data_IF_746250120305
#
_entry.id   IF_746250120305
#
_cell.length_a   1.000
_cell.length_b   1.000
_cell.length_c   1.000
_cell.angle_alpha   90.00
_cell.angle_beta   90.00
_cell.angle_gamma   90.00
#
_symmetry.space_group_name_H-M   'P 1'
#
loop_
_entity.id
_entity.type
_entity.pdbx_description
1 polymer ?
#
# COMPACT_ATOMS: atom_id res chain seq x y z
N UNK A 1 10.62 -22.72 21.45
CA UNK A 1 11.81 -21.79 20.91
C UNK A 1 11.56 -21.13 19.71
N UNK A 2 10.83 -20.49 19.14
CA UNK A 2 11.12 -19.89 17.91
C UNK A 2 12.54 -19.04 17.79
N UNK A 3 13.52 -19.42 17.76
CA UNK A 3 14.93 -18.91 18.77
C UNK A 3 15.68 -18.67 17.56
N UNK A 4 15.43 -17.90 16.37
CA UNK A 4 16.16 -18.28 15.17
C UNK A 4 16.19 -17.25 13.93
N UNK A 5 14.56 -17.15 13.66
CA UNK A 5 13.83 -17.16 12.26
C UNK A 5 13.28 -15.71 12.38
N UNK A 6 12.98 -15.27 14.14
CA UNK A 6 12.34 -14.17 14.50
C UNK A 6 13.12 -12.77 13.47
N UNK A 7 13.96 -12.21 13.87
CA UNK A 7 15.03 -11.36 12.88
C UNK A 7 14.92 -11.49 11.76
N UNK A 8 14.77 -12.65 10.66
CA UNK A 8 14.65 -12.74 9.47
C UNK A 8 13.46 -12.04 8.74
N UNK A 9 12.38 -12.74 9.40
CA UNK A 9 10.88 -12.44 9.36
C UNK A 9 10.76 -10.76 9.37
N UNK A 10 11.37 -9.93 10.49
CA UNK A 10 11.43 -8.45 10.99
C UNK A 10 12.21 -7.51 9.80
N UNK A 11 13.02 -8.56 9.28
CA UNK A 11 13.77 -7.93 7.91
C UNK A 11 12.60 -8.00 7.11
N UNK A 12 12.57 -8.64 6.40
CA UNK A 12 11.76 -9.22 5.48
C UNK A 12 10.10 -8.06 5.19
N UNK A 13 9.80 -8.12 6.51
CA UNK A 13 8.66 -7.11 7.14
C UNK A 13 9.11 -5.81 6.59
N UNK A 14 10.27 -5.39 7.33
CA UNK A 14 10.66 -4.20 7.03
C UNK A 14 10.66 -3.52 5.83
N UNK A 15 11.65 -4.35 4.87
CA UNK A 15 12.09 -4.01 3.78
C UNK A 15 10.82 -4.18 2.48
N UNK A 16 9.72 -5.25 2.86
CA UNK A 16 8.29 -4.67 2.09
C UNK A 16 7.67 -4.04 2.28
N UNK A 17 7.20 -3.25 3.86
CA UNK A 17 6.82 -1.78 4.13
C UNK A 17 7.73 -0.83 3.48
N UNK A 18 8.96 -0.84 3.45
CA UNK A 18 9.71 0.79 2.58
C UNK A 18 9.23 0.59 1.38
N UNK A 19 9.51 -0.93 0.60
CA UNK A 19 8.92 -0.86 -0.98
C UNK A 19 7.17 -0.26 -1.61
N UNK A 20 6.52 -0.92 0.01
CA UNK A 20 5.03 0.02 -0.23
C UNK A 20 5.22 1.21 -0.12
N UNK A 21 6.11 1.80 0.87
CA UNK A 21 5.70 3.03 1.19
C UNK A 21 6.66 4.10 -0.19
N UNK A 22 7.45 3.55 -0.72
CA UNK A 22 8.04 4.16 -1.97
C UNK A 22 7.40 4.10 -3.20
N UNK A 23 6.22 2.91 -3.52
CA UNK A 23 5.69 2.92 -4.48
C UNK A 23 3.97 3.64 -4.38
N UNK A 24 3.67 3.76 -2.88
CA UNK A 24 2.34 4.68 -2.43
C UNK A 24 3.38 6.09 -2.67
N UNK A 25 4.16 6.55 -2.42
CA UNK A 25 4.54 7.67 -2.76
C UNK A 25 4.68 7.85 -4.15
N UNK A 26 5.21 7.07 -4.79
CA UNK A 26 5.69 7.24 -6.32
C UNK A 26 4.14 7.42 -6.92
N UNK A 27 2.57 6.62 -6.60
CA UNK A 27 1.46 6.73 -7.49
C UNK A 27 1.05 8.29 -6.41
N UNK A 28 1.32 8.41 -5.53
CA UNK A 28 0.64 9.69 -5.01
C UNK A 28 1.32 10.93 -5.77
N UNK A 29 2.72 11.11 -6.12
CA UNK A 29 3.24 11.85 -6.88
C UNK A 29 2.56 12.16 -8.17
N UNK A 30 2.48 10.65 -8.76
CA UNK A 30 1.74 10.76 -10.40
C UNK A 30 0.41 11.38 -10.33
N UNK A 31 -0.26 11.62 -9.25
CA UNK A 31 -1.44 12.23 -8.94
C UNK A 31 -1.33 13.63 -9.21
N UNK A 32 -0.39 14.34 -8.41
CA UNK A 32 -0.10 15.56 -8.20
C UNK A 32 0.43 16.42 -9.53
N UNK A 33 1.51 15.43 -10.24
CA UNK A 33 2.08 16.10 -10.99
C UNK A 33 0.90 15.92 -12.70
N UNK A 34 -0.53 14.82 -12.18
CA UNK A 34 -1.27 14.67 -13.54
C UNK A 34 -1.19 13.80 -14.54
N UNK A 35 0.05 13.18 -13.84
CA UNK A 35 -0.07 11.86 -15.05
C UNK A 35 -0.34 10.43 -14.49
N UNK A 36 -1.13 10.47 -13.05
CA UNK A 36 -1.69 9.50 -12.72
C UNK A 36 -2.84 8.60 -14.41
N UNK A 37 -2.15 7.21 -13.84
CA UNK A 37 -3.47 6.53 -14.73
C UNK A 37 -4.20 5.57 -13.34
N UNK A 38 -5.18 4.66 -14.23
CA UNK A 38 -6.51 4.50 -13.85
C UNK A 38 -5.63 3.35 -12.96
N UNK A 39 -4.43 2.17 -12.94
CA UNK A 39 -3.75 1.67 -11.77
C UNK A 39 -3.45 2.16 -11.13
N UNK A 40 -2.83 3.56 -11.05
CA UNK A 40 -2.65 4.08 -9.44
C UNK A 40 -3.83 4.57 -9.28
N UNK A 41 -4.60 4.80 -9.76
CA UNK A 41 -5.93 5.61 -9.04
C UNK A 41 -6.86 4.11 -8.89
N UNK A 42 -6.67 2.77 -9.25
CA UNK A 42 -6.83 1.84 -8.33
C UNK A 42 -6.54 1.47 -7.00
N UNK A 43 -5.11 1.67 -7.14
CA UNK A 43 -4.35 1.38 -5.70
C UNK A 43 -4.52 2.81 -4.65
N UNK A 44 -4.77 3.63 -5.13
CA UNK A 44 -4.51 4.56 -3.52
C UNK A 44 -6.47 5.36 -3.71
N UNK A 45 -7.44 4.44 -4.26
CA UNK A 45 -8.54 4.32 -4.05
C UNK A 45 -9.60 2.74 -3.50
N UNK A 46 -8.70 2.03 -4.03
CA UNK A 46 -9.45 0.94 -3.67
C UNK A 46 -10.74 0.37 -4.49
N UNK A 47 -10.58 1.18 -5.78
CA UNK A 47 -11.54 0.87 -6.79
C UNK A 47 -10.98 0.11 -8.05
N UNK A 48 -11.35 -0.86 -7.77
CA UNK A 48 -10.97 -2.51 -8.34
C UNK A 48 -10.86 -2.31 -9.89
N UNK A 49 -12.39 -1.21 -10.80
CA UNK A 49 -13.15 -1.25 -12.08
C UNK A 49 -12.27 0.13 -12.17
N UNK A 50 -11.51 -0.40 -13.49
CA UNK A 50 -11.25 1.39 -14.47
C UNK A 50 -12.53 2.11 -14.61
N UNK A 51 -13.26 0.99 -15.25
CA UNK A 51 -14.85 2.05 -15.69
C UNK A 51 -15.21 2.76 -14.18
N UNK A 52 -15.35 2.23 -13.29
CA UNK A 52 -16.11 2.93 -12.17
C UNK A 52 -15.29 4.21 -12.01
N UNK A 53 -14.03 4.08 -11.83
CA UNK A 53 -13.00 5.15 -11.94
C UNK A 53 -13.51 6.22 -12.60
N UNK A 54 -13.77 6.22 -14.06
CA UNK A 54 -14.42 7.34 -14.91
C UNK A 54 -15.89 7.66 -14.05
N UNK A 55 -16.60 7.06 -12.86
CA UNK A 55 -18.04 7.75 -12.84
C UNK A 55 -17.38 8.53 -11.37
N UNK A 56 -16.80 8.54 -11.12
CA UNK A 56 -15.86 9.34 -9.91
C UNK A 56 -14.99 10.10 -9.89
N UNK A 57 -14.06 10.55 -11.37
CA UNK A 57 -13.03 10.75 -11.51
C UNK A 57 -13.68 11.87 -12.76
N UNK A 58 -14.12 11.56 -13.68
CA UNK A 58 -14.06 11.45 -15.27
C UNK A 58 -13.62 10.91 -15.98
N UNK A 59 -13.84 11.07 -17.44
CA UNK A 59 -13.13 9.87 -18.40
C UNK A 59 -11.55 10.72 -18.11
N UNK A 60 -10.57 9.48 -18.63
CA UNK A 60 -9.13 10.15 -19.30
C UNK A 60 -9.28 10.35 -19.70
N UNK A 61 -7.71 11.98 -19.99
CA UNK A 61 -7.17 12.82 -20.79
C UNK A 61 -6.84 11.36 -22.25
N UNK A 62 -7.05 11.92 -23.78
CA UNK A 62 -6.44 10.77 -24.71
C UNK A 62 -5.22 10.16 -24.62
N UNK A 63 -4.30 10.06 -23.66
CA UNK A 63 -3.22 9.23 -23.08
C UNK A 63 -3.41 8.92 -21.95
N UNK A 64 -4.70 8.09 -21.93
CA UNK A 64 -5.41 7.45 -20.56
C UNK A 64 -4.93 8.06 -19.15
N UNK A 65 -4.32 9.61 -18.93
CA UNK A 65 -4.15 10.03 -17.78
C UNK A 65 -5.82 10.62 -17.22
N UNK A 66 -5.53 10.42 -16.08
CA UNK A 66 -6.53 11.05 -14.89
C UNK A 66 -6.06 12.58 -14.68
N UNK A 67 -7.06 13.22 -14.39
CA UNK A 67 -6.59 15.05 -14.08
C UNK A 67 -7.33 14.73 -12.79
N UNK A 68 -6.56 14.72 -11.37
CA UNK A 68 -7.36 14.56 -10.35
C UNK A 68 -6.47 15.22 -8.97
N UNK A 69 -6.65 15.12 -8.11
CA UNK A 69 -6.06 15.77 -6.84
C UNK A 69 -6.10 14.61 -5.74
N UNK A 70 -5.03 14.72 -5.06
CA UNK A 70 -5.03 13.66 -3.59
C UNK A 70 -6.03 14.07 -2.70
N UNK A 71 -6.31 15.26 -2.72
CA UNK A 71 -8.11 15.66 -1.90
C UNK A 71 -8.87 14.64 -2.26
N UNK A 72 -9.12 14.63 -3.47
CA UNK A 72 -10.03 13.97 -4.11
C UNK A 72 -10.11 12.43 -4.26
N UNK A 73 -8.76 12.17 -4.34
CA UNK A 73 -8.69 10.61 -4.05
C UNK A 73 -8.96 10.27 -2.37
N UNK A 74 -8.63 10.87 -1.72
CA UNK A 74 -8.83 10.36 -0.54
C UNK A 74 -10.44 10.51 0.31
N UNK A 75 -11.17 11.49 -0.66
CA UNK A 75 -12.42 11.60 -0.22
C UNK A 75 -13.17 10.28 -0.54
N UNK A 76 -12.83 9.67 -1.74
CA UNK A 76 -13.44 8.76 -2.48
C UNK A 76 -12.79 6.96 -2.01
N UNK A 77 -11.43 7.05 -1.04
CA UNK A 77 -10.73 5.72 -0.99
C UNK A 77 -11.87 5.06 -0.28
N UNK A 78 -12.00 3.77 -0.42
CA UNK A 78 -12.54 2.53 0.19
C UNK A 78 -11.42 1.99 1.39
N UNK A 79 -12.25 1.56 1.98
CA UNK A 79 -11.00 0.61 2.73
C UNK A 79 -10.53 -0.65 2.41
N UNK A 80 -10.26 -1.03 0.88
CA UNK A 80 -9.29 -1.81 0.14
C UNK A 80 -8.24 -0.85 -0.20
N UNK A 81 -8.39 0.44 -0.21
CA UNK A 81 -7.62 1.53 -0.93
C UNK A 81 -6.47 1.93 0.89
N UNK A 82 -7.11 1.90 1.90
CA UNK A 82 -6.48 2.19 3.25
C UNK A 82 -5.51 0.90 3.22
N UNK A 83 -5.70 -0.05 2.93
CA UNK A 83 -4.86 -1.57 3.28
C UNK A 83 -3.94 -1.22 2.05
N UNK A 84 -3.69 -0.83 0.90
CA UNK A 84 -3.09 -0.77 0.11
C UNK A 84 -2.08 0.28 0.20
N UNK A 85 -2.48 1.02 0.30
CA UNK A 85 -1.87 2.83 0.58
C UNK A 85 -1.80 3.62 1.56
N UNK A 86 -1.74 3.10 3.03
CA UNK A 86 -1.89 3.54 3.84
C UNK A 86 -0.22 3.99 4.27
N UNK A 87 0.14 4.82 4.52
CA UNK A 87 1.86 5.37 5.16
C UNK A 87 2.13 4.75 6.24
N UNK A 88 0.52 5.21 7.49
CA UNK A 88 1.10 4.84 8.51
C UNK A 88 1.00 3.37 9.14
N UNK A 89 0.20 2.34 8.30
CA UNK A 89 0.48 1.36 8.67
C UNK A 89 1.90 0.17 8.19
N UNK A 90 2.46 1.41 6.98
CA UNK A 90 3.81 0.31 6.35
C UNK A 90 4.17 1.02 7.65
N UNK A 91 4.75 2.21 8.39
CA UNK A 91 5.37 3.18 9.16
C UNK A 91 5.91 2.20 10.34
N UNK A 92 4.19 1.69 10.29
CA UNK A 92 3.88 1.18 12.25
C UNK A 92 4.65 -0.25 11.76
N UNK A 93 4.24 -1.07 10.75
CA UNK A 93 5.29 -2.47 10.56
C UNK A 93 6.68 -2.03 10.43
N UNK A 94 7.28 -1.12 10.39
CA UNK A 94 8.78 -1.16 10.26
C UNK A 94 9.45 -0.59 12.02
N UNK A 95 8.44 0.33 12.20
CA UNK A 95 8.14 0.17 13.71
C UNK A 95 8.37 -0.62 14.53
N UNK A 96 7.21 -1.71 14.01
CA UNK A 96 7.63 -3.11 14.88
C UNK A 96 8.46 -4.12 14.47
N UNK A 97 9.00 -3.81 13.23
CA UNK A 97 10.14 -4.56 13.39
C UNK A 97 11.71 -4.03 13.86
N UNK A 98 12.16 -3.11 13.79
CA UNK A 98 12.98 -1.94 14.74
C UNK A 98 12.64 -2.51 15.99
N UNK A 99 11.59 -2.06 16.75
CA UNK A 99 11.42 -2.49 18.00
C UNK A 99 11.70 -3.98 18.53
N UNK A 100 11.20 -5.05 17.58
CA UNK A 100 11.61 -6.71 17.92
C UNK A 100 13.09 -6.73 18.00
N UNK A 101 13.59 -6.06 17.27
CA UNK A 101 15.37 -5.92 17.54
C UNK A 101 15.75 -5.37 19.08
N UNK A 102 15.28 -4.69 19.48
CA UNK A 102 15.53 -4.12 20.92
C UNK A 102 14.48 -4.51 22.73
N UNK A 103 13.45 -5.06 22.05
CA UNK A 103 12.39 -5.35 23.14
C UNK A 103 12.59 -7.31 22.51
N UNK A 104 12.87 -8.24 23.44
CA UNK A 104 12.83 -9.37 23.14
C UNK A 104 11.96 -10.05 24.09
N UNK A 105 10.53 -9.98 24.00
CA UNK A 105 9.55 -10.47 24.22
C UNK A 105 8.71 -11.19 23.84
N UNK A 106 8.03 -12.00 24.43
CA UNK A 106 6.76 -13.18 23.82
C UNK A 106 6.02 -13.07 22.84
N UNK A 107 5.59 -11.05 23.01
CA UNK A 107 4.12 -10.49 22.39
C UNK A 107 4.76 -9.93 20.94
N UNK A 108 6.40 -9.31 21.02
CA UNK A 108 7.22 -9.27 19.67
C UNK A 108 6.91 -10.09 18.07
N UNK A 109 7.33 -11.60 18.66
CA UNK A 109 6.78 -12.19 17.56
C UNK A 109 5.21 -12.25 17.04
N UNK A 110 4.13 -12.32 17.63
CA UNK A 110 2.57 -11.91 17.31
C UNK A 110 2.91 -10.80 16.60
N UNK A 111 3.75 -9.17 17.39
CA UNK A 111 3.15 -8.22 16.49
C UNK A 111 3.67 -8.46 14.61
N UNK A 112 5.51 -9.26 14.80
CA UNK A 112 6.25 -9.42 13.45
C UNK A 112 5.08 -10.09 12.59
N UNK A 113 4.64 -11.06 13.26
CA UNK A 113 3.28 -11.98 12.38
C UNK A 113 2.23 -11.22 11.74
N UNK A 114 1.53 -10.78 12.57
CA UNK A 114 0.62 -9.87 12.05
C UNK A 114 0.73 -8.76 11.13
N UNK A 115 2.14 -7.82 11.25
CA UNK A 115 2.83 -7.05 10.18
C UNK A 115 2.90 -7.93 8.76
N UNK A 116 3.49 -8.88 8.70
CA UNK A 116 3.56 -9.83 8.23
C UNK A 116 2.52 -10.04 7.24
N UNK A 117 1.29 -10.73 8.19
CA UNK A 117 -0.09 -10.96 7.64
C UNK A 117 -0.32 -9.35 6.53
N UNK A 118 0.26 -8.30 7.36
CA UNK A 118 -0.77 -6.83 6.42
C UNK A 118 0.24 -6.79 5.06
N UNK A 119 1.04 -6.90 5.02
CA UNK A 119 2.02 -6.77 4.23
C UNK A 119 1.41 -8.03 3.00
N UNK A 120 1.70 -9.50 3.34
CA UNK A 120 1.10 -10.18 2.44
C UNK A 120 -0.09 -10.29 1.64
N UNK A 121 -1.28 -9.61 2.98
CA UNK A 121 -2.71 -8.90 2.18
C UNK A 121 -2.50 -7.90 1.41
N UNK A 122 -1.62 -6.98 1.43
CA UNK A 122 -1.58 -5.39 0.67
C UNK A 122 -1.21 -6.07 -0.53
N UNK A 123 -0.21 -6.87 -0.75
CA UNK A 123 0.21 -7.30 -2.07
C UNK A 123 -0.55 -8.42 -2.47
N UNK A 124 -1.09 -9.44 -1.82
CA UNK A 124 -2.38 -10.08 -2.62
C UNK A 124 -3.41 -9.27 -3.23
N UNK A 125 -4.02 -8.25 -2.49
CA UNK A 125 -4.64 -7.52 -3.15
C UNK A 125 -3.88 -6.61 -4.57
N UNK A 126 -2.89 -6.10 -4.58
CA UNK A 126 -2.12 -5.55 -5.42
C UNK A 126 -2.22 -6.52 -6.40
N UNK A 127 -1.92 -7.47 -6.45
CA UNK A 127 -1.85 -8.62 -7.59
C UNK A 127 -3.13 -8.30 -8.41
N UNK A 128 -4.21 -8.39 -7.84
CA UNK A 128 -5.31 -8.55 -8.62
C UNK A 128 -6.10 -7.51 -9.08
N UNK A 129 -5.45 -5.93 -9.61
CA UNK A 129 -5.44 -5.02 -9.64
C UNK A 129 -5.14 -5.13 -11.24
N UNK A 130 -6.19 -4.23 -11.84
CA UNK A 130 -6.16 -4.48 -13.70
C UNK A 130 -4.70 -4.14 -13.83
N UNK A 131 -3.45 -4.79 -15.01
CA UNK A 131 -2.49 -4.76 -15.20
C UNK A 131 -2.76 -4.08 -16.53
N UNK A 132 -2.08 -3.03 -16.39
CA UNK A 132 -1.93 -2.18 -18.66
C UNK A 132 -1.32 -3.58 -18.96
N UNK A 133 -2.16 -3.95 -20.05
CA UNK A 133 -1.69 -3.51 -21.25
C UNK A 133 -0.91 -3.07 -22.11
#
# INVERSE_FOLDING_TARGET
>A
MLGSAEPIFAIAVALSAIVSLIGTGARKQAVTEGRARASDLCELTGIMEPRALQDVFGPPTMNGLYQTTLKRVSEVRQPMGLLMSEDRLDLACIAIAVVSFVISHQLTGLFVLLSAGYQLAGWVVSNRLPKQK
#
